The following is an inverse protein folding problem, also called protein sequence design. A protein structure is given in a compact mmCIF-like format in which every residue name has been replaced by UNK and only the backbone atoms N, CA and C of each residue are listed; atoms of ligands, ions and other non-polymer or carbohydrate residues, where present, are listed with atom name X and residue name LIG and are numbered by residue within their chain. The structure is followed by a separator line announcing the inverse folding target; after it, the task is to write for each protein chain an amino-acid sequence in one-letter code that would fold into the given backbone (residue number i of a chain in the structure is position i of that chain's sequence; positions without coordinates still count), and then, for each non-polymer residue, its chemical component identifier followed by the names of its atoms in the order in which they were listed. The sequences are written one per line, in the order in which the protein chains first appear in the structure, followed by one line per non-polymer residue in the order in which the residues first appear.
data_IF_582067528552
#
_entry.id   IF_582067528552
#
_cell.length_a   1.000
_cell.length_b   1.000
_cell.length_c   1.000
_cell.angle_alpha   90.00
_cell.angle_beta   90.00
_cell.angle_gamma   90.00
#
_symmetry.space_group_name_H-M   'P 1'
#
loop_
_entity.id
_entity.type
_entity.pdbx_description
1 polymer ?
#
# COMPACT_ATOMS: atom_id res chain seq x y z
N UNK A 1 10.56 -58.13 -0.32
CA UNK A 1 10.90 -56.95 -0.25
C UNK A 1 11.48 -56.22 -1.89
N UNK A 2 10.69 -55.65 -2.61
CA UNK A 2 11.26 -55.40 -3.56
C UNK A 2 12.73 -54.26 -3.77
N UNK A 3 13.21 -54.05 -4.87
CA UNK A 3 14.39 -53.25 -4.65
C UNK A 3 13.90 -51.61 -4.73
N UNK A 4 12.52 -51.29 -5.20
CA UNK A 4 11.95 -49.99 -4.96
C UNK A 4 11.73 -49.68 -3.40
N UNK A 5 11.79 -50.60 -2.46
CA UNK A 5 11.23 -50.64 -0.82
C UNK A 5 12.74 -50.26 -0.08
N UNK A 6 13.58 -50.62 -0.91
CA UNK A 6 15.16 -50.86 -0.47
C UNK A 6 15.62 -49.34 -0.64
N UNK A 7 15.18 -48.71 -1.55
CA UNK A 7 15.44 -47.40 -2.29
C UNK A 7 14.79 -46.46 -1.45
N UNK A 8 13.46 -46.70 -1.32
CA UNK A 8 13.01 -45.64 -0.76
C UNK A 8 13.29 -45.54 1.06
N UNK A 9 13.47 -46.72 1.33
CA UNK A 9 14.01 -46.71 2.80
C UNK A 9 15.45 -46.03 3.08
N UNK A 10 16.40 -46.03 2.37
CA UNK A 10 17.38 -45.41 2.29
C UNK A 10 17.47 -44.28 1.70
N UNK A 11 16.42 -43.56 1.08
CA UNK A 11 15.76 -42.07 0.94
C UNK A 11 15.37 -41.93 1.96
N UNK A 12 14.80 -42.32 2.82
CA UNK A 12 13.72 -41.74 4.54
C UNK A 12 15.00 -41.47 5.15
N UNK A 13 16.28 -42.93 5.37
CA UNK A 13 17.11 -43.02 6.48
C UNK A 13 18.53 -41.90 6.05
N UNK A 14 18.49 -41.52 4.84
CA UNK A 14 19.12 -40.19 4.62
C UNK A 14 18.38 -38.89 5.09
N UNK A 15 17.07 -39.26 4.38
CA UNK A 15 16.14 -37.56 4.54
C UNK A 15 16.36 -37.70 6.48
N UNK A 16 16.20 -38.41 7.10
CA UNK A 16 15.96 -38.18 8.72
C UNK A 16 17.65 -38.00 9.32
N UNK A 17 18.48 -38.95 8.72
CA UNK A 17 20.25 -38.02 9.06
C UNK A 17 20.48 -36.45 8.78
N UNK A 18 19.67 -35.79 7.52
CA UNK A 18 20.01 -34.67 7.30
C UNK A 18 19.46 -33.86 7.82
N UNK A 19 18.14 -34.07 8.52
CA UNK A 19 17.42 -33.64 9.58
C UNK A 19 17.84 -33.05 10.81
N UNK A 20 18.62 -34.29 11.67
CA UNK A 20 19.47 -34.80 12.63
C UNK A 20 20.51 -33.64 12.72
N UNK A 21 20.95 -33.78 11.58
CA UNK A 21 22.21 -33.05 11.33
C UNK A 21 21.90 -31.46 11.22
N UNK A 22 21.04 -31.17 10.78
CA UNK A 22 20.60 -29.64 10.90
C UNK A 22 19.95 -29.36 11.85
N UNK A 23 19.41 -29.77 12.58
CA UNK A 23 18.89 -29.69 14.64
C UNK A 23 20.13 -29.48 15.32
N UNK A 24 20.87 -30.09 15.06
CA UNK A 24 22.62 -30.40 15.64
C UNK A 24 23.25 -29.16 15.65
N UNK A 25 23.56 -28.71 14.08
CA UNK A 25 24.36 -27.56 13.59
C UNK A 25 23.27 -26.03 13.98
N UNK A 26 22.13 -26.07 14.45
CA UNK A 26 21.44 -25.25 14.75
C UNK A 26 21.53 -25.13 16.64
N UNK A 27 21.68 -25.73 17.30
CA UNK A 27 21.80 -25.78 18.70
C UNK A 27 23.61 -25.46 19.03
N UNK A 28 24.63 -25.95 18.28
CA UNK A 28 26.05 -25.53 18.41
C UNK A 28 26.00 -23.98 18.16
N UNK A 29 25.16 -23.57 17.50
CA UNK A 29 25.56 -21.89 16.73
C UNK A 29 24.78 -21.09 18.37
N UNK A 30 23.54 -21.81 18.92
CA UNK A 30 23.32 -21.06 19.78
C UNK A 30 23.83 -20.89 21.22
N UNK A 31 24.55 -21.92 21.37
CA UNK A 31 25.15 -22.19 22.29
C UNK A 31 26.60 -20.70 21.96
N UNK A 32 27.11 -20.84 20.52
CA UNK A 32 28.32 -20.19 20.57
C UNK A 32 28.28 -18.62 20.53
N UNK A 33 27.11 -17.88 20.50
CA UNK A 33 26.40 -16.94 20.67
C UNK A 33 26.55 -16.76 22.08
N UNK A 34 25.92 -17.22 23.49
CA UNK A 34 26.45 -16.74 24.35
C UNK A 34 27.70 -16.88 25.07
N UNK A 35 28.43 -17.49 24.65
CA UNK A 35 29.55 -17.92 25.32
C UNK A 35 30.88 -16.43 25.00
N UNK A 36 30.36 -15.23 23.75
CA UNK A 36 31.21 -14.54 23.38
C UNK A 36 30.88 -12.87 23.88
N UNK A 37 29.88 -12.98 24.74
CA UNK A 37 29.55 -11.64 25.67
C UNK A 37 29.90 -11.99 26.82
N UNK A 38 31.02 -12.75 27.40
CA UNK A 38 31.45 -12.71 28.46
C UNK A 38 33.43 -12.72 28.57
N UNK A 39 33.91 -12.26 27.83
CA UNK A 39 35.39 -11.87 27.42
C UNK A 39 35.83 -10.44 27.23
N UNK A 40 35.77 -9.66 28.01
CA UNK A 40 36.99 -8.70 28.25
C UNK A 40 35.91 -7.28 28.86
N UNK A 41 36.84 -7.72 29.98
CA UNK A 41 37.23 -6.47 31.14
C UNK A 41 38.26 -6.66 31.47
N UNK A 42 39.76 -5.94 31.37
CA UNK A 42 40.98 -5.97 31.99
C UNK A 42 42.03 -5.76 30.97
N UNK A 43 42.21 -4.10 30.24
CA UNK A 43 43.32 -3.92 30.44
C UNK A 43 43.86 -1.98 30.01
N UNK A 44 44.20 -1.39 31.24
CA UNK A 44 45.04 -0.29 30.82
C UNK A 44 44.64 1.04 29.82
N UNK A 45 44.56 2.09 30.75
CA UNK A 45 44.11 3.46 30.53
C UNK A 45 45.34 4.25 29.90
N UNK A 46 45.32 5.04 29.13
CA UNK A 46 46.39 6.05 28.81
C UNK A 46 45.54 6.86 28.31
N UNK A 47 45.86 8.52 28.82
CA UNK A 47 44.84 9.95 28.45
C UNK A 47 45.28 10.61 27.17
N UNK A 48 44.04 11.28 26.50
CA UNK A 48 43.91 12.23 26.00
C UNK A 48 44.87 12.61 24.56
N UNK A 49 44.24 13.22 23.36
CA UNK A 49 43.56 14.20 23.16
C UNK A 49 42.31 14.25 21.98
N UNK A 50 41.06 15.12 22.27
CA UNK A 50 40.02 14.90 20.97
C UNK A 50 40.23 15.43 19.63
N UNK A 51 39.56 15.41 18.93
CA UNK A 51 39.38 16.05 17.39
C UNK A 51 38.43 14.94 16.80
N UNK A 52 37.62 15.84 15.92
CA UNK A 52 36.80 15.62 15.45
C UNK A 52 36.88 14.89 14.09
N UNK A 53 37.02 13.70 13.83
CA UNK A 53 35.82 13.84 12.29
C UNK A 53 35.43 12.27 12.02
N UNK A 54 34.24 11.99 11.31
CA UNK A 54 33.71 11.14 11.11
C UNK A 54 34.29 10.12 10.05
N UNK A 55 34.01 8.59 10.14
CA UNK A 55 33.54 7.91 9.13
C UNK A 55 34.66 7.22 7.71
N UNK A 56 35.48 6.55 7.87
CA UNK A 56 35.21 5.28 6.31
C UNK A 56 35.62 4.25 7.00
N UNK A 57 34.46 3.43 6.50
CA UNK A 57 34.58 1.94 6.42
C UNK A 57 35.64 1.77 5.55
N UNK A 58 36.59 0.76 5.71
CA UNK A 58 37.25 0.23 4.65
C UNK A 58 36.95 -0.87 3.91
N UNK A 59 35.97 -0.21 3.24
CA UNK A 59 35.57 -1.35 2.28
C UNK A 59 36.12 -2.18 1.69
N UNK A 60 36.85 -3.26 1.41
CA UNK A 60 37.74 -3.45 0.71
C UNK A 60 36.99 -3.86 -0.62
N UNK A 61 38.34 -2.74 -1.18
CA UNK A 61 37.98 -2.99 -3.00
C UNK A 61 38.63 -4.08 -3.44
N UNK A 62 37.60 -5.23 -3.67
CA UNK A 62 37.31 -5.99 -4.43
C UNK A 62 37.91 -5.20 -6.07
N UNK A 63 38.90 -5.84 -6.55
CA UNK A 63 39.53 -5.37 -7.58
C UNK A 63 38.39 -5.54 -9.24
N UNK A 64 37.45 -5.00 -8.83
CA UNK A 64 36.28 -5.54 -10.23
C UNK A 64 36.82 -4.73 -12.11
N UNK A 65 38.05 -5.27 -12.22
CA UNK A 65 38.10 -5.15 -13.23
C UNK A 65 36.90 -5.48 -14.18
N UNK A 66 36.04 -4.80 -15.34
CA UNK A 66 34.79 -5.39 -16.08
C UNK A 66 35.29 -6.95 -16.40
N UNK A 67 34.53 -7.30 -15.81
CA UNK A 67 34.29 -9.12 -16.43
C UNK A 67 33.51 -8.81 -17.70
N UNK A 68 34.43 -8.96 -18.75
CA UNK A 68 33.99 -8.89 -20.07
C UNK A 68 33.08 -10.49 -20.40
N UNK A 69 31.67 -10.05 -20.00
CA UNK A 69 30.78 -11.08 -20.09
C UNK A 69 30.79 -11.73 -21.65
N UNK A 70 31.29 -13.48 -21.76
CA UNK A 70 31.20 -13.93 -22.91
C UNK A 70 29.95 -13.21 -23.32
N UNK A 71 29.59 -12.57 -24.51
CA UNK A 71 28.97 -12.55 -25.88
C UNK A 71 28.30 -13.78 -25.97
N UNK A 72 28.87 -14.64 -26.40
CA UNK A 72 28.17 -15.74 -26.27
C UNK A 72 27.32 -16.88 -25.35
N UNK A 73 27.72 -16.34 -24.15
CA UNK A 73 26.83 -16.84 -22.85
C UNK A 73 25.66 -16.89 -22.62
N UNK A 74 24.89 -17.97 -22.02
CA UNK A 74 23.37 -17.89 -22.08
C UNK A 74 23.28 -16.69 -21.82
N UNK A 75 23.60 -15.72 -20.60
CA UNK A 75 23.04 -14.81 -19.92
C UNK A 75 23.02 -13.66 -21.15
N UNK A 76 23.91 -13.34 -21.73
CA UNK A 76 24.52 -12.37 -22.38
C UNK A 76 23.24 -12.41 -24.28
N UNK A 77 23.49 -13.72 -24.62
CA UNK A 77 21.94 -13.79 -25.20
C UNK A 77 20.65 -13.51 -24.74
N UNK A 78 20.45 -14.20 -23.60
CA UNK A 78 18.94 -13.96 -22.83
C UNK A 78 19.37 -12.35 -22.71
N UNK A 79 19.94 -11.65 -22.46
CA UNK A 79 19.92 -10.51 -22.26
C UNK A 79 19.28 -9.60 -23.52
N UNK A 80 19.94 -10.04 -24.63
CA UNK A 80 20.17 -9.61 -26.01
C UNK A 80 19.11 -10.01 -26.16
N UNK A 81 17.99 -10.63 -26.17
CA UNK A 81 16.58 -11.43 -26.46
C UNK A 81 15.41 -10.22 -26.10
N UNK A 82 15.69 -9.96 -24.49
CA UNK A 82 14.98 -8.96 -23.91
C UNK A 82 15.02 -7.78 -24.68
N UNK A 83 16.44 -7.11 -24.96
CA UNK A 83 16.43 -5.88 -26.05
C UNK A 83 15.89 -5.78 -27.44
N UNK A 84 16.12 -6.88 -27.74
CA UNK A 84 15.25 -7.31 -29.41
C UNK A 84 14.24 -6.81 -28.86
N UNK A 85 13.22 -7.66 -27.92
CA UNK A 85 12.01 -7.48 -27.84
C UNK A 85 11.19 -6.37 -27.68
N UNK A 86 11.96 -5.26 -26.55
CA UNK A 86 12.13 -3.98 -26.25
C UNK A 86 12.26 -3.13 -27.94
N UNK A 87 12.77 -3.72 -28.75
CA UNK A 87 13.33 -2.75 -29.76
C UNK A 87 11.99 -2.90 -30.47
N UNK A 88 11.26 -4.54 -31.20
CA UNK A 88 10.26 -4.88 -31.86
C UNK A 88 9.15 -3.97 -31.45
N UNK A 89 8.83 -4.03 -29.68
CA UNK A 89 7.87 -3.39 -29.55
C UNK A 89 7.93 -1.87 -29.41
N UNK A 90 9.33 -1.09 -30.11
CA UNK A 90 9.16 0.11 -30.46
C UNK A 90 8.69 0.04 -31.98
N UNK A 91 9.08 -0.50 -32.73
CA UNK A 91 9.24 -0.81 -34.01
C UNK A 91 7.68 -0.71 -34.28
N UNK A 92 7.23 -1.83 -34.04
CA UNK A 92 5.92 -2.07 -33.86
C UNK A 92 4.88 -0.50 -33.68
N UNK A 93 5.16 0.15 -33.13
CA UNK A 93 4.78 1.53 -33.20
C UNK A 93 3.70 2.05 -34.35
N UNK A 94 5.04 2.07 -34.95
CA UNK A 94 4.67 2.77 -36.55
C UNK A 94 4.97 1.63 -37.62
N UNK A 95 4.27 0.37 -38.23
CA UNK A 95 4.83 -0.53 -39.28
C UNK A 95 4.93 -0.17 -40.20
N UNK A 96 4.05 0.75 -41.02
CA UNK A 96 4.40 1.03 -42.40
C UNK A 96 5.75 1.40 -42.53
N UNK A 97 6.33 2.74 -41.81
CA UNK A 97 7.38 2.83 -42.22
C UNK A 97 8.70 2.68 -41.73
N UNK A 98 8.30 0.98 -40.67
CA UNK A 98 9.47 0.31 -40.14
C UNK A 98 9.64 -0.76 -40.96
N UNK A 99 8.90 -0.81 -41.86
CA UNK A 99 8.55 -2.64 -42.21
C UNK A 99 9.94 -3.40 -42.58
N UNK A 100 10.80 -2.98 -43.60
CA UNK A 100 12.18 -3.49 -43.46
C UNK A 100 12.92 -3.42 -42.26
N UNK A 101 12.60 -2.82 -41.11
CA UNK A 101 13.34 -3.03 -40.31
C UNK A 101 12.97 -3.99 -38.67
N UNK A 102 11.80 -4.09 -39.07
CA UNK A 102 10.81 -5.36 -38.46
C UNK A 102 11.13 -6.70 -39.13
N UNK A 103 11.32 -6.78 -40.15
CA UNK A 103 11.71 -7.67 -41.37
C UNK A 103 13.41 -8.32 -40.75
N UNK A 104 14.25 -6.93 -41.09
CA UNK A 104 15.51 -7.32 -40.44
C UNK A 104 15.66 -7.86 -39.07
N UNK A 105 14.98 -7.47 -38.04
CA UNK A 105 14.61 -7.87 -36.59
C UNK A 105 14.60 -9.24 -36.31
N UNK A 106 13.29 -9.80 -37.45
CA UNK A 106 12.82 -11.43 -37.29
C UNK A 106 13.83 -12.04 -38.03
N UNK A 107 14.44 -11.74 -38.80
CA UNK A 107 15.90 -12.17 -39.14
C UNK A 107 17.04 -12.47 -38.20
N UNK A 108 17.24 -11.27 -37.40
CA UNK A 108 17.82 -11.71 -36.50
C UNK A 108 17.33 -12.18 -35.18
N UNK A 109 15.77 -12.06 -34.61
CA UNK A 109 15.42 -13.02 -33.67
C UNK A 109 15.85 -14.16 -34.52
N UNK A 110 15.25 -15.41 -34.82
CA UNK A 110 15.74 -16.22 -35.28
C UNK A 110 16.76 -16.69 -35.36
N UNK A 111 17.96 -16.29 -35.71
CA UNK A 111 19.87 -16.60 -34.88
C UNK A 111 19.76 -16.57 -33.51
N UNK A 112 19.36 -15.43 -33.17
CA UNK A 112 19.34 -15.39 -31.99
C UNK A 112 18.99 -16.35 -30.65
N UNK A 113 17.73 -16.96 -31.35
CA UNK A 113 16.93 -18.05 -30.71
C UNK A 113 17.39 -19.32 -31.02
N UNK A 114 18.22 -19.81 -32.20
CA UNK A 114 18.78 -20.46 -32.50
C UNK A 114 20.36 -20.77 -31.64
N UNK A 115 21.05 -19.49 -31.47
CA UNK A 115 21.98 -19.49 -30.58
C UNK A 115 21.72 -20.04 -29.33
N UNK A 116 20.66 -19.36 -28.43
CA UNK A 116 20.01 -19.37 -27.03
C UNK A 116 20.39 -21.26 -26.68
N UNK A 117 19.31 -21.79 -28.37
CA UNK A 117 19.05 -23.20 -28.02
C UNK A 117 20.41 -24.03 -27.93
N UNK A 118 21.57 -23.57 -28.75
CA UNK A 118 22.21 -24.42 -28.94
C UNK A 118 23.78 -24.32 -27.38
N UNK A 119 23.65 -22.69 -26.95
CA UNK A 119 24.03 -22.43 -25.59
C UNK A 119 23.57 -23.00 -24.52
N UNK A 120 22.06 -23.22 -24.57
CA UNK A 120 21.48 -23.91 -23.42
C UNK A 120 21.42 -25.43 -23.09
N UNK A 121 21.48 -25.98 -24.29
CA UNK A 121 21.83 -27.65 -24.83
C UNK A 121 23.40 -27.94 -24.15
N UNK A 122 24.32 -26.79 -24.56
CA UNK A 122 25.38 -26.52 -24.37
C UNK A 122 26.01 -26.75 -22.82
N UNK A 123 24.86 -25.73 -21.97
CA UNK A 123 25.31 -25.41 -20.44
C UNK A 123 24.24 -26.72 -19.68
N UNK A 124 23.42 -27.24 -20.36
CA UNK A 124 22.39 -28.19 -19.61
C UNK A 124 23.64 -29.50 -19.80
N UNK A 125 24.23 -29.67 -20.49
CA UNK A 125 25.13 -30.87 -20.99
C UNK A 125 26.15 -30.78 -19.73
N UNK A 126 26.80 -29.71 -20.01
CA UNK A 126 27.68 -29.47 -18.65
C UNK A 126 26.87 -29.42 -17.42
N UNK A 127 25.68 -28.80 -16.84
CA UNK A 127 25.52 -29.28 -15.67
C UNK A 127 25.05 -30.72 -15.64
N UNK A 128 24.79 -31.80 -16.15
CA UNK A 128 24.34 -33.06 -16.31
C UNK A 128 25.92 -33.75 -15.88
N UNK A 129 26.94 -33.29 -16.62
CA UNK A 129 28.07 -33.97 -16.24
C UNK A 129 28.85 -33.55 -15.07
N UNK A 130 28.86 -32.47 -14.52
CA UNK A 130 28.90 -31.73 -13.45
C UNK A 130 28.26 -32.71 -12.34
N UNK A 131 26.87 -32.61 -12.34
CA UNK A 131 25.83 -33.35 -11.72
C UNK A 131 26.38 -34.80 -11.68
N UNK A 132 26.48 -35.73 -12.61
CA UNK A 132 27.42 -36.98 -12.12
C UNK A 132 28.87 -37.21 -12.37
N UNK A 133 29.08 -36.44 -11.85
CA UNK A 133 30.70 -35.96 -11.32
C UNK A 133 30.61 -36.22 -9.90
N UNK A 134 29.59 -35.29 -9.25
CA UNK A 134 29.60 -35.58 -7.49
C UNK A 134 28.13 -35.21 -7.57
N UNK A 135 27.59 -36.16 -7.65
CA UNK A 135 25.86 -36.17 -7.22
C UNK A 135 25.39 -35.74 -5.76
N UNK A 136 25.95 -36.04 -4.88
CA UNK A 136 25.87 -35.84 -3.36
C UNK A 136 25.64 -33.74 -3.61
N UNK A 137 27.07 -33.39 -3.53
CA UNK A 137 27.27 -31.96 -3.65
C UNK A 137 26.07 -31.08 -4.78
N UNK A 138 26.29 -31.36 -5.31
CA UNK A 138 25.52 -30.64 -6.19
C UNK A 138 23.73 -30.78 -5.85
N UNK A 139 23.61 -31.83 -6.05
CA UNK A 139 21.98 -32.39 -4.81
C UNK A 139 21.87 -31.25 -3.59
N UNK A 140 22.91 -31.45 -3.09
CA UNK A 140 23.06 -30.36 -1.82
C UNK A 140 22.86 -28.94 -2.24
N UNK A 141 23.91 -28.53 -2.76
CA UNK A 141 24.05 -27.25 -3.78
C UNK A 141 22.45 -26.45 -3.92
N UNK A 142 21.94 -27.65 -4.98
CA UNK A 142 20.38 -27.42 -5.37
C UNK A 142 19.68 -27.24 -4.41
N UNK A 143 19.51 -28.11 -3.36
CA UNK A 143 18.62 -28.20 -2.02
C UNK A 143 18.91 -26.55 -1.27
N UNK A 144 20.09 -26.05 -1.07
CA UNK A 144 20.43 -24.77 -0.60
C UNK A 144 19.93 -23.78 -1.09
N UNK A 145 19.94 -23.89 -2.66
CA UNK A 145 19.50 -22.89 -3.62
C UNK A 145 18.04 -22.60 -3.42
N UNK A 146 17.16 -23.95 -3.36
CA UNK A 146 15.44 -24.05 -3.47
C UNK A 146 15.54 -23.14 -2.19
N UNK A 147 15.85 -23.24 -1.22
CA UNK A 147 15.26 -23.24 0.12
C UNK A 147 15.56 -22.10 0.83
N UNK A 148 16.57 -21.32 -0.21
CA UNK A 148 16.59 -19.95 -0.80
C UNK A 148 15.71 -19.09 -1.40
N UNK A 149 15.83 -20.00 -2.50
CA UNK A 149 14.06 -19.09 -3.00
C UNK A 149 12.46 -19.46 -2.45
N UNK A 150 12.74 -20.67 -1.68
CA UNK A 150 11.23 -20.20 -0.62
C UNK A 150 11.64 -19.26 0.28
N UNK A 151 12.59 -18.99 1.05
CA UNK A 151 12.89 -17.98 1.59
C UNK A 151 12.52 -16.89 1.13
N UNK A 152 12.87 -16.65 -0.06
CA UNK A 152 12.94 -15.26 -0.72
C UNK A 152 11.84 -14.98 -1.29
N UNK A 153 10.27 -16.00 -1.57
CA UNK A 153 9.32 -16.26 -2.14
C UNK A 153 8.54 -15.92 -0.83
N UNK A 154 9.28 -16.84 0.30
CA UNK A 154 8.01 -16.60 1.45
C UNK A 154 8.15 -15.08 2.11
N UNK A 155 9.46 -13.97 2.06
CA UNK A 155 9.37 -12.78 2.42
C UNK A 155 8.92 -11.74 1.44
N UNK A 156 8.55 -12.29 0.13
CA UNK A 156 7.80 -11.83 -0.81
C UNK A 156 6.54 -11.70 -0.80
N UNK A 157 6.07 -13.01 -0.22
CA UNK A 157 4.56 -13.24 0.51
C UNK A 157 4.30 -12.81 1.74
N UNK A 158 5.30 -12.53 2.26
CA UNK A 158 5.02 -11.74 3.84
C UNK A 158 5.04 -10.07 3.57
N UNK A 159 5.45 -10.00 2.70
CA UNK A 159 5.23 -8.20 2.47
C UNK A 159 3.57 -7.93 2.10
N UNK A 160 3.25 -8.39 1.93
CA UNK A 160 1.44 -7.85 2.29
C UNK A 160 1.39 -7.13 4.41
N UNK A 161 1.97 -7.94 5.12
CA UNK A 161 2.15 -7.36 6.76
C UNK A 161 2.50 -6.25 7.23
N UNK A 162 3.54 -5.67 6.48
CA UNK A 162 3.88 -4.25 6.60
C UNK A 162 2.44 -3.29 6.87
N UNK A 163 1.24 -3.39 5.46
CA UNK A 163 0.35 -2.47 5.69
C UNK A 163 -0.81 -3.33 6.44
N UNK A 164 -0.95 -4.09 6.68
CA UNK A 164 -2.11 -5.40 7.74
C UNK A 164 -1.85 -4.07 9.54
N UNK A 165 -0.62 -4.13 9.65
CA UNK A 165 0.16 -3.51 10.74
C UNK A 165 -0.52 -2.02 10.59
N UNK A 166 -0.30 -1.21 9.72
CA UNK A 166 -0.50 -0.25 9.26
C UNK A 166 -2.33 0.22 9.33
N UNK A 167 -2.75 -0.85 8.81
CA UNK A 167 -4.13 -0.44 8.50
C UNK A 167 -4.54 -1.14 9.73
N UNK A 168 -4.74 -2.29 11.55
CA UNK A 168 -5.09 -2.11 12.26
C UNK A 168 -4.44 -1.05 13.49
N UNK A 169 -3.61 -0.25 13.39
CA UNK A 169 -3.05 1.29 13.98
C UNK A 169 -4.13 2.27 13.44
N UNK A 170 -4.29 2.23 12.23
CA UNK A 170 -5.10 3.07 11.35
C UNK A 170 -6.74 2.91 11.87
N UNK A 171 -7.72 1.45 12.09
CA UNK A 171 -8.77 1.41 12.56
C UNK A 171 -8.86 1.68 14.01
N UNK A 172 -7.72 1.23 14.99
CA UNK A 172 -7.67 1.60 16.19
C UNK A 172 -8.37 3.36 16.68
N UNK A 173 -6.68 3.91 15.65
CA UNK A 173 -7.41 5.54 15.68
C UNK A 173 -8.87 6.00 15.09
N UNK A 174 -9.39 5.49 14.33
CA UNK A 174 -10.46 5.64 13.67
C UNK A 174 -12.18 5.27 15.34
N UNK A 175 -11.86 4.05 15.60
CA UNK A 175 -12.47 3.77 16.87
C UNK A 175 -12.18 4.87 17.60
N UNK A 176 -11.20 5.49 18.45
CA UNK A 176 -10.38 6.32 19.21
C UNK A 176 -11.19 7.78 18.46
N UNK A 177 -11.05 8.06 17.56
CA UNK A 177 -12.24 8.93 17.03
C UNK A 177 -13.33 9.21 17.34
N UNK A 178 -14.25 8.41 17.09
CA UNK A 178 -15.06 8.23 17.12
C UNK A 178 -16.66 8.04 18.72
N UNK A 179 -15.20 6.86 19.24
CA UNK A 179 -15.57 7.64 20.88
C UNK A 179 -15.36 9.02 21.67
N UNK A 180 -14.49 9.72 20.80
CA UNK A 180 -14.15 10.88 21.40
C UNK A 180 -15.39 12.29 21.26
N UNK A 181 -15.81 11.93 19.59
CA UNK A 181 -17.11 12.33 19.20
C UNK A 181 -18.73 11.77 20.04
N UNK A 182 -18.48 10.76 19.94
CA UNK A 182 -19.48 10.40 21.02
C UNK A 182 -20.01 11.29 22.26
N UNK A 183 -18.72 11.12 23.00
CA UNK A 183 -18.83 11.53 24.29
C UNK A 183 -18.36 12.70 24.49
N UNK A 184 -18.27 13.93 23.33
CA UNK A 184 -18.47 15.43 23.50
C UNK A 184 -19.54 15.38 23.36
N UNK A 185 -20.38 14.72 22.49
CA UNK A 185 -22.12 14.78 21.91
C UNK A 185 -22.40 14.44 23.11
N UNK A 186 -22.10 13.88 24.01
CA UNK A 186 -23.05 13.36 25.00
C UNK A 186 -22.58 14.52 26.39
N UNK A 187 -21.65 15.09 26.54
CA UNK A 187 -21.32 16.38 27.32
C UNK A 187 -22.36 17.44 26.74
N UNK A 188 -22.13 17.43 25.88
CA UNK A 188 -22.94 18.62 25.49
C UNK A 188 -24.58 18.46 25.66
N UNK A 189 -25.18 16.98 25.44
CA UNK A 189 -26.47 17.21 25.32
C UNK A 189 -26.77 16.75 27.22
N UNK A 190 -25.69 16.43 27.67
CA UNK A 190 -26.08 16.13 29.40
C UNK A 190 -26.14 17.80 29.48
N UNK A 191 -24.63 18.62 29.64
CA UNK A 191 -24.79 20.29 29.71
C UNK A 191 -25.91 20.87 29.44
N UNK A 192 -26.62 20.60 27.88
CA UNK A 192 -28.24 21.54 28.02
C UNK A 192 -29.40 20.73 28.65
N UNK A 193 -29.77 19.64 28.83
CA UNK A 193 -30.19 18.81 29.67
C UNK A 193 -30.19 19.48 30.71
N UNK A 194 -28.97 19.73 32.03
CA UNK A 194 -28.92 20.51 32.81
C UNK A 194 -28.71 22.06 33.01
N UNK A 195 -29.05 22.29 32.27
CA UNK A 195 -29.07 23.87 31.62
C UNK A 195 -30.64 23.83 32.03
N UNK A 196 -31.40 23.06 31.32
CA UNK A 196 -33.04 23.16 30.97
C UNK A 196 -33.58 22.52 32.31
N UNK A 197 -32.81 21.37 33.02
CA UNK A 197 -33.36 21.16 34.45
C UNK A 197 -33.14 22.51 35.62
N UNK A 198 -32.29 23.22 35.64
CA UNK A 198 -31.89 24.22 36.64
C UNK A 198 -33.12 25.25 36.52
N UNK A 199 -33.32 25.37 34.92
CA UNK A 199 -34.47 26.98 34.50
C UNK A 199 -35.62 26.34 33.81
N UNK A 200 -36.07 25.62 34.21
CA UNK A 200 -37.61 24.96 33.68
C UNK A 200 -38.81 25.65 32.95
N UNK A 201 -38.81 26.78 33.77
CA UNK A 201 -39.75 28.05 33.63
C UNK A 201 -39.39 28.60 32.41
N UNK A 202 -38.16 29.43 32.22
CA UNK A 202 -37.41 29.83 31.56
C UNK A 202 -37.45 29.40 29.85
N UNK A 203 -37.41 28.02 30.16
CA UNK A 203 -37.05 27.51 28.75
C UNK A 203 -38.72 27.46 28.13
N UNK A 204 -39.96 26.91 28.80
CA UNK A 204 -40.95 26.76 28.97
C UNK A 204 -41.87 28.69 28.17
N UNK A 205 -41.26 29.76 28.78
CA UNK A 205 -41.56 30.65 28.07
C UNK A 205 -41.24 30.95 26.77
N UNK A 206 -39.76 30.32 26.82
CA UNK A 206 -39.16 30.54 25.45
C UNK A 206 -40.06 29.86 24.25
N UNK A 207 -40.28 28.41 24.55
CA UNK A 207 -41.00 27.58 23.75
C UNK A 207 -42.02 28.34 23.34
N UNK A 208 -43.35 28.95 24.37
CA UNK A 208 -44.32 29.83 24.41
C UNK A 208 -44.15 30.77 23.68
N UNK A 209 -43.01 31.82 23.23
CA UNK A 209 -42.62 32.84 23.06
C UNK A 209 -42.34 32.26 21.78
N UNK A 210 -41.60 30.97 21.23
CA UNK A 210 -41.60 30.84 20.18
C UNK A 210 -42.80 30.06 19.24
N UNK A 211 -44.08 29.60 19.78
CA UNK A 211 -45.49 29.43 19.48
C UNK A 211 -45.87 30.47 19.39
N UNK A 212 -45.97 31.42 20.03
CA UNK A 212 -46.35 32.89 19.87
C UNK A 212 -45.78 33.54 18.48
N UNK A 213 -44.74 33.40 17.96
CA UNK A 213 -43.93 33.90 16.87
C UNK A 213 -44.60 33.25 15.76
N UNK A 214 -44.61 31.47 15.99
CA UNK A 214 -44.57 30.67 15.18
C UNK A 214 -46.89 31.09 14.77
N UNK A 215 -47.30 31.00 15.80
CA UNK A 215 -48.64 32.12 15.44
C UNK A 215 -49.25 33.12 14.89
N UNK A 216 -48.13 34.29 14.85
CA UNK A 216 -48.03 34.94 14.29
C UNK A 216 -47.89 35.39 12.79
N UNK A 217 -46.84 34.70 12.81
CA UNK A 217 -46.34 34.32 11.44
C UNK A 217 -47.31 33.48 10.66
N UNK A 218 -47.74 33.05 10.96
CA UNK A 218 -49.01 31.66 10.79
C UNK A 218 -50.23 32.91 10.30
N UNK A 219 -50.74 33.68 10.80
CA UNK A 219 -51.36 34.74 11.19
C UNK A 219 -51.38 35.48 9.93
N UNK A 220 -49.97 35.69 9.39
CA UNK A 220 -49.45 37.08 8.84
C UNK A 220 -49.87 36.54 7.31
N UNK A 221 -49.29 35.29 7.32
CA UNK A 221 -48.75 34.39 6.07
C UNK A 221 -50.58 34.10 5.71
N UNK A 222 -51.67 34.08 6.98
CA UNK A 222 -52.72 33.48 6.21
C UNK A 222 -53.93 35.25 6.05
N UNK A 223 -52.99 36.54 6.69
CA UNK A 223 -53.93 37.76 6.11
C UNK A 223 -53.20 38.03 5.48
N UNK A 224 -51.76 38.08 4.62
CA UNK A 224 -51.63 38.13 3.27
C UNK A 224 -52.10 37.54 2.28
N UNK A 225 -53.14 36.09 2.58
CA UNK A 225 -53.94 35.56 1.35
C UNK A 225 -55.02 36.28 1.64
N UNK A 226 -55.46 36.66 2.07
CA UNK A 226 -57.13 37.70 2.47
C UNK A 226 -56.25 39.04 2.25
N UNK A 227 -55.36 39.90 2.52
CA UNK A 227 -56.00 41.25 1.84
C UNK A 227 -55.08 41.17 0.29
N UNK A 228 -55.20 40.57 -0.15
CA UNK A 228 -54.37 40.27 -1.44
C UNK A 228 -55.72 40.18 -2.34
N UNK A 229 -56.80 39.61 -1.76
CA UNK A 229 -58.27 39.42 -2.22
C UNK A 229 -58.50 40.76 -2.22
N UNK A 230 -58.63 41.50 -1.07
CA UNK A 230 -59.34 42.59 -1.28
C UNK A 230 -58.88 44.18 -1.95
N UNK A 231 -57.73 44.11 -1.77
CA UNK A 231 -56.97 45.51 -2.36
C UNK A 231 -57.28 45.57 -3.91
N UNK A 232 -57.93 44.45 -4.72
CA UNK A 232 -58.64 44.51 -5.93
C UNK A 232 -60.13 44.97 -6.11
N UNK A 233 -60.66 44.85 -4.77
CA UNK A 233 -62.11 45.58 -5.17
C UNK A 233 -62.09 46.83 -4.68
N UNK A 234 -61.60 47.53 -3.68
CA UNK A 234 -61.49 48.49 -3.10
C UNK A 234 -61.35 49.75 -4.21
N UNK A 235 -60.39 49.66 -4.92
CA UNK A 235 -59.67 50.43 -6.05
C UNK A 235 -60.47 51.47 -7.03
N UNK A 236 -61.96 50.28 -7.06
CA UNK A 236 -63.00 51.09 -8.34
C UNK A 236 -64.42 51.31 -7.70
N UNK A 237 -63.72 51.45 -6.24
CA UNK A 237 -65.24 52.55 -5.62
C UNK A 237 -64.51 53.65 -5.34
N UNK A 238 -63.64 54.16 -5.23
CA UNK A 238 -63.18 55.26 -4.66
C UNK A 238 -62.95 56.44 -5.78
N UNK A 239 -62.95 56.39 -7.34
CA UNK A 239 -63.35 57.50 -8.27
C UNK A 239 -64.55 57.51 -8.46
N UNK A 240 -65.84 57.25 -7.64
CA UNK A 240 -67.57 57.78 -7.87
C UNK A 240 -67.58 58.93 -6.59
N UNK A 241 -66.62 59.20 -5.67
CA UNK A 241 -67.50 60.05 -4.51
C UNK A 241 -66.50 61.16 -4.72
N UNK A 242 -65.36 61.16 -5.29
CA UNK A 242 -64.68 62.75 -5.54
C UNK A 242 -65.69 63.61 -6.57
N UNK A 243 -66.43 63.17 -7.26
CA UNK A 243 -67.25 64.04 -8.06
C UNK A 243 -68.47 65.23 -7.70
N UNK A 244 -69.13 64.53 -6.16
CA UNK A 244 -70.24 64.66 -5.88
C UNK A 244 -69.67 65.85 -4.46
N UNK A 245 -69.44 66.15 -4.59
CA UNK A 245 -68.48 66.88 -2.89
C UNK A 245 -68.43 68.68 -3.52
N UNK A 246 -67.85 68.98 -4.56
CA UNK A 246 -66.97 70.03 -4.92
C UNK A 246 -68.44 70.81 -5.02
N UNK A 247 -69.48 70.36 -5.58
CA UNK A 247 -70.60 71.06 -5.98
C UNK A 247 -71.66 71.69 -5.05
N UNK A 248 -70.94 71.51 -3.66
CA UNK A 248 -71.72 72.07 -2.34
C UNK A 248 -71.23 73.30 -1.47
N UNK A 249 -70.22 73.49 -1.98
CA UNK A 249 -69.35 74.37 -1.33
C UNK A 249 -69.39 75.64 -2.03
N UNK A 250 -70.31 76.30 -2.58
CA UNK A 250 -70.35 77.45 -3.62
C UNK A 250 -71.62 78.12 -3.42
N UNK A 251 -72.44 77.98 -2.01
CA UNK A 251 -73.68 78.57 -2.07
C UNK A 251 -73.59 79.35 -0.88
N UNK A 252 -72.58 80.34 0.07
CA UNK A 252 -72.67 81.00 0.93
C UNK A 252 -72.28 81.98 0.43
#
# INVERSE_FOLDING_TARGET
MDARDHLNNQVIEIIEELANKQKSRLMRKQQQNENQNNQSADNKVVPIRPDQNDKTNTVSQTNNAPIKEDPQSLKSLLAARHNLESLKDRLNKDPEKNKSEIEKLSKVELKLNSSIVKAQRKEISLAIDNLKREPRRYVLKLADTKSKIELLKSKLENNPRLYKLHFEKLEKLEKMIDKKIDNTQTKTLRSAINNIQKNPEKYRQEIDRYDEMEKTLNKGLNQNKENNLQKDKENEKNQKQERTRNDLELSR
#
